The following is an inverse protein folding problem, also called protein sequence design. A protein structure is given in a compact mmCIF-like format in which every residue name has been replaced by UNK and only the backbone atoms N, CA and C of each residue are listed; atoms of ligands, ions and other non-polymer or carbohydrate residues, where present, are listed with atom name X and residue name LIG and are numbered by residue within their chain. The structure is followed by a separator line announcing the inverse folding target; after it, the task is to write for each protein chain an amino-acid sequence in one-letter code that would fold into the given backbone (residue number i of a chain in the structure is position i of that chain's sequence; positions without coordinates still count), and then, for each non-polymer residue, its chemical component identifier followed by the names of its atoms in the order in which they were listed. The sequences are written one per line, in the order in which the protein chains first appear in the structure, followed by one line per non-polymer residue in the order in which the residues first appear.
data_IF_655840830494
#
_entry.id   IF_655840830494
#
_cell.length_a   1.000
_cell.length_b   1.000
_cell.length_c   1.000
_cell.angle_alpha   90.00
_cell.angle_beta   90.00
_cell.angle_gamma   90.00
#
_symmetry.space_group_name_H-M   'P 1'
#
loop_
_entity.id
_entity.type
_entity.pdbx_description
1 polymer ?
#
# COMPACT_ATOMS: atom_id res chain seq x y z
N UNK A 1 12.32 9.53 -14.61
CA UNK A 1 11.56 9.57 -12.80
C UNK A 1 12.63 8.18 -11.93
N UNK A 2 12.87 8.72 -11.10
CA UNK A 2 13.88 8.24 -10.12
C UNK A 2 12.89 7.17 -9.43
N UNK A 3 13.37 5.74 -10.57
CA UNK A 3 12.21 4.73 -9.67
C UNK A 3 12.94 3.74 -8.23
N UNK A 4 13.26 4.62 -7.76
CA UNK A 4 13.70 4.25 -6.37
C UNK A 4 12.55 3.28 -5.90
N UNK A 5 12.45 1.80 -5.52
CA UNK A 5 12.26 1.28 -4.98
C UNK A 5 12.24 0.83 -3.18
N UNK A 6 11.09 1.40 -2.50
CA UNK A 6 11.54 1.61 -1.05
C UNK A 6 10.76 1.11 -0.46
N UNK A 7 10.72 0.57 0.88
CA UNK A 7 9.87 0.13 1.91
C UNK A 7 9.03 0.66 2.56
N UNK A 8 7.47 0.18 2.77
CA UNK A 8 6.28 1.11 2.82
C UNK A 8 5.75 0.06 4.34
N UNK A 9 5.18 0.98 4.76
CA UNK A 9 4.09 0.53 6.13
C UNK A 9 2.97 1.29 5.55
N UNK A 10 2.10 0.46 6.52
CA UNK A 10 0.49 0.83 6.93
C UNK A 10 -0.35 -0.56 7.74
N UNK A 11 -1.04 1.01 8.88
CA UNK A 11 -1.88 -0.02 9.92
C UNK A 11 -3.32 0.03 8.70
N UNK A 12 -3.60 1.06 8.30
CA UNK A 12 -4.76 1.41 7.44
C UNK A 12 -5.43 0.40 6.29
N UNK A 13 -6.79 -0.02 6.65
CA UNK A 13 -7.63 -0.18 5.24
C UNK A 13 -6.79 -1.68 5.32
N UNK A 14 -5.75 -2.39 6.19
CA UNK A 14 -4.88 -3.51 5.77
C UNK A 14 -5.62 -4.63 4.61
N UNK A 15 -6.69 -4.91 5.16
CA UNK A 15 -7.77 -6.37 4.13
C UNK A 15 -7.92 -5.34 2.91
N UNK A 16 -8.05 -4.43 2.55
CA UNK A 16 -7.86 -3.71 0.79
C UNK A 16 -6.79 -3.52 0.35
N UNK A 17 -6.05 -2.91 1.47
CA UNK A 17 -4.17 -2.57 0.78
C UNK A 17 -3.71 -4.13 0.15
N UNK A 18 -3.90 -5.20 1.35
CA UNK A 18 -3.78 -6.84 0.91
C UNK A 18 -4.09 -7.30 -0.19
N UNK A 19 -5.72 -7.22 -0.23
CA UNK A 19 -6.14 -7.36 -1.67
C UNK A 19 -5.41 -6.78 -3.41
N UNK A 20 -5.23 -5.34 -2.83
CA UNK A 20 -4.50 -4.86 -4.25
C UNK A 20 -2.42 -5.15 -4.17
N UNK A 21 -2.45 -5.49 -3.31
CA UNK A 21 -0.65 -6.71 -3.62
C UNK A 21 -1.09 -7.52 -3.66
N UNK A 22 -1.74 -8.57 -3.67
CA UNK A 22 -2.19 -9.47 -4.35
C UNK A 22 -2.62 -9.88 -5.89
N UNK A 23 -3.58 -8.57 -5.61
CA UNK A 23 -3.84 -8.61 -7.22
C UNK A 23 -3.01 -8.33 -8.39
N UNK A 24 -2.21 -7.49 -8.04
CA UNK A 24 -0.82 -7.01 -8.68
C UNK A 24 0.21 -7.60 -8.34
N UNK A 25 0.14 -9.11 -7.97
CA UNK A 25 1.60 -9.51 -7.45
C UNK A 25 2.48 -8.81 -7.02
N UNK A 26 2.38 -8.57 -5.40
CA UNK A 26 3.31 -7.92 -5.12
C UNK A 26 3.06 -8.40 -3.59
N UNK A 27 4.17 -9.10 -3.56
CA UNK A 27 4.92 -9.63 -1.73
C UNK A 27 4.98 -8.27 -1.28
N UNK A 28 3.99 -8.98 0.04
CA UNK A 28 3.89 -7.93 1.64
C UNK A 28 3.99 -9.14 2.59
N UNK A 29 4.30 -8.46 3.69
CA UNK A 29 4.21 -9.13 4.88
C UNK A 29 3.58 -8.44 6.21
N UNK A 30 3.22 -9.49 6.92
CA UNK A 30 2.07 -8.73 8.10
C UNK A 30 2.83 -8.77 9.42
N UNK A 31 2.94 -7.70 9.98
CA UNK A 31 3.38 -7.90 11.55
C UNK A 31 2.32 -7.19 11.94
N UNK A 32 2.45 -7.27 13.78
CA UNK A 32 1.22 -6.76 14.69
C UNK A 32 1.66 -5.25 14.59
N UNK A 33 2.55 -4.62 14.75
CA UNK A 33 3.43 -3.30 14.96
C UNK A 33 3.38 -2.59 13.90
N UNK A 34 3.66 -2.77 12.82
CA UNK A 34 3.91 -1.96 11.46
C UNK A 34 2.51 -2.38 10.51
N UNK A 35 2.08 -3.33 10.47
CA UNK A 35 0.94 -3.86 10.00
C UNK A 35 1.44 -4.64 8.35
N UNK A 36 0.67 -3.81 7.24
CA UNK A 36 1.67 -4.61 5.89
C UNK A 36 2.87 -3.71 5.50
N UNK A 37 3.48 -4.78 5.13
CA UNK A 37 4.84 -4.08 5.08
C UNK A 37 5.14 -4.72 3.50
N UNK A 38 5.60 -3.52 2.73
CA UNK A 38 5.74 -3.76 1.14
C UNK A 38 6.99 -3.28 0.60
N UNK A 39 7.29 -3.69 -0.76
CA UNK A 39 8.02 -3.12 -1.49
C UNK A 39 7.86 -2.72 -2.73
N UNK A 40 7.89 -1.21 -3.57
CA UNK A 40 7.30 -0.80 -4.07
C UNK A 40 7.95 0.54 -4.26
N UNK A 41 7.64 1.28 -5.67
CA UNK A 41 8.48 2.19 -6.56
C UNK A 41 7.13 3.63 -5.64
N UNK A 42 7.61 4.89 -5.62
CA UNK A 42 6.99 5.94 -4.64
C UNK A 42 5.78 6.04 -5.60
N UNK A 43 5.63 6.36 -7.05
CA UNK A 43 4.79 6.29 -8.36
C UNK A 43 3.24 5.37 -7.89
N UNK A 44 3.90 3.62 -7.43
CA UNK A 44 2.98 2.73 -7.03
C UNK A 44 1.94 3.59 -5.89
N UNK A 45 2.36 3.33 -5.16
CA UNK A 45 2.12 3.90 -3.43
C UNK A 45 0.77 4.92 -3.71
N UNK A 46 1.00 6.01 -4.15
CA UNK A 46 0.26 7.05 -4.54
C UNK A 46 -0.80 6.89 -5.47
N UNK A 47 -0.51 5.99 -6.43
CA UNK A 47 -1.53 5.25 -7.09
C UNK A 47 -2.29 4.54 -6.43
N UNK A 48 -2.06 3.60 -5.83
CA UNK A 48 -2.68 2.76 -4.78
C UNK A 48 -3.56 3.24 -4.20
N UNK A 49 -3.07 4.54 -3.67
CA UNK A 49 -4.30 5.27 -2.50
C UNK A 49 -5.25 5.74 -3.45
N UNK A 50 -4.90 6.37 -4.52
CA UNK A 50 -6.14 6.93 -5.34
C UNK A 50 -7.13 5.66 -5.59
N UNK A 51 -6.79 4.04 -6.42
CA UNK A 51 -7.24 3.17 -6.83
C UNK A 51 -8.40 3.14 -5.28
N UNK A 52 -7.72 2.88 -4.02
CA UNK A 52 -8.01 2.56 -2.90
C UNK A 52 -9.88 3.49 -2.69
N UNK A 53 -9.41 4.68 -2.74
CA UNK A 53 -10.70 6.19 -3.04
C UNK A 53 -12.04 5.13 -3.94
N UNK A 54 -11.35 5.67 -5.11
CA UNK A 54 -11.70 5.84 -6.00
C UNK A 54 -12.66 4.51 -6.89
N UNK A 55 -11.76 3.32 -6.62
CA UNK A 55 -12.61 1.75 -6.76
C UNK A 55 -12.78 1.17 -5.81
N UNK A 56 -12.46 1.23 -4.87
CA UNK A 56 -12.72 -0.10 -3.93
C UNK A 56 -13.77 1.10 -3.13
N UNK A 57 -13.81 2.19 -2.23
CA UNK A 57 -15.01 2.98 -2.06
C UNK A 57 -14.35 3.13 -0.13
N UNK A 58 -12.83 3.49 0.14
CA UNK A 58 -11.97 3.75 1.05
C UNK A 58 -12.69 5.13 1.01
N UNK A 59 -13.35 5.41 2.60
CA UNK A 59 -13.82 7.05 2.86
C UNK A 59 -13.37 7.86 3.02
N UNK A 60 -11.91 7.11 3.31
CA UNK A 60 -10.18 8.22 3.49
C UNK A 60 -9.31 7.71 2.94
N UNK A 61 -8.17 8.62 2.55
CA UNK A 61 -7.03 8.21 1.97
C UNK A 61 -6.32 7.61 2.73
N UNK A 62 -5.70 6.42 2.35
CA UNK A 62 -5.18 5.41 3.33
C UNK A 62 -3.39 5.79 3.76
N UNK A 63 -3.23 6.29 4.99
CA UNK A 63 -1.77 6.27 5.36
C UNK A 63 -0.98 5.26 5.17
N UNK A 64 -0.23 5.33 4.38
CA UNK A 64 1.27 5.28 3.51
C UNK A 64 2.37 5.27 3.99
N UNK A 65 3.05 5.09 4.72
CA UNK A 65 4.57 5.75 5.42
C UNK A 65 5.75 4.90 4.63
N UNK A 66 6.97 5.37 4.21
CA UNK A 66 8.40 4.77 4.50
C UNK A 66 8.58 4.28 5.11
N UNK A 67 8.97 3.23 5.42
CA UNK A 67 9.58 1.83 6.50
C UNK A 67 10.73 2.33 6.87
#
# INVERSE_FOLDING_TARGET
MNDEIKKWKTQSVKHKVAMLLIMDGISFSYNEEDGIVFTAPGFYVERMKERLVNCYGCSLKPIITEY
#
